data_IF_667895732814
#
_entry.id   IF_667895732814
#
_cell.length_a   1.000
_cell.length_b   1.000
_cell.length_c   1.000
_cell.angle_alpha   90.00
_cell.angle_beta   90.00
_cell.angle_gamma   90.00
#
_symmetry.space_group_name_H-M   'P 1'
#
loop_
_entity.id
_entity.type
_entity.pdbx_description
1 polymer ?
#
# COMPACT_ATOMS: atom_id res chain seq x y z
N UNK A 1 38.19 1.67 11.57
CA UNK A 1 37.29 2.23 11.32
C UNK A 1 36.12 2.05 10.93
N UNK A 2 35.52 1.62 10.65
CA UNK A 2 34.98 2.04 10.09
C UNK A 2 33.92 2.12 10.21
N UNK A 3 33.03 2.14 10.11
CA UNK A 3 32.30 2.26 9.91
C UNK A 3 31.28 2.49 8.85
N UNK A 4 31.54 2.94 8.31
CA UNK A 4 30.77 3.06 7.57
C UNK A 4 29.36 2.33 7.21
N UNK A 5 29.21 1.49 7.57
CA UNK A 5 28.62 1.11 7.52
C UNK A 5 26.83 1.46 7.53
N UNK A 6 26.97 2.12 8.12
CA UNK A 6 25.82 2.55 8.25
C UNK A 6 25.07 3.01 7.37
N UNK A 7 25.48 3.49 5.92
CA UNK A 7 24.64 3.18 4.92
C UNK A 7 24.40 2.61 4.74
N UNK A 8 24.42 1.21 4.63
CA UNK A 8 23.55 0.33 4.42
C UNK A 8 22.32 0.43 4.97
N UNK A 9 22.09 0.78 5.74
CA UNK A 9 20.83 0.74 6.33
C UNK A 9 19.83 1.42 5.98
N UNK A 10 20.30 2.21 5.00
CA UNK A 10 19.62 2.94 4.76
C UNK A 10 18.43 2.42 3.45
N UNK A 11 19.10 1.39 2.85
CA UNK A 11 18.47 0.80 1.88
C UNK A 11 16.85 0.06 2.18
N UNK A 12 17.21 -0.34 3.38
CA UNK A 12 16.07 -1.20 3.59
C UNK A 12 15.13 -0.52 4.31
N UNK A 13 14.99 0.77 4.17
CA UNK A 13 13.84 1.73 4.62
C UNK A 13 13.21 1.57 3.57
N UNK A 14 13.25 1.42 2.21
CA UNK A 14 12.75 1.25 0.85
C UNK A 14 11.54 0.55 0.61
N UNK A 15 10.30 1.20 0.49
CA UNK A 15 9.11 0.62 0.69
C UNK A 15 8.47 1.25 -0.96
N UNK A 16 8.28 0.00 -1.38
CA UNK A 16 7.88 0.74 -2.95
C UNK A 16 6.01 -0.41 -2.93
N UNK A 17 5.62 1.06 -4.03
CA UNK A 17 4.13 1.03 -3.76
C UNK A 17 3.83 0.87 -5.77
N UNK A 18 3.11 0.12 -6.25
CA UNK A 18 2.60 0.14 -7.36
C UNK A 18 1.27 -0.59 -7.59
N UNK A 19 0.47 -0.51 -9.21
CA UNK A 19 0.05 -0.93 -8.84
C UNK A 19 -0.08 -1.48 -11.23
N UNK A 20 -0.95 -2.63 -11.46
CA UNK A 20 -0.95 -2.86 -12.42
C UNK A 20 -2.15 -3.38 -12.74
N UNK A 21 -2.77 -2.66 -14.18
CA UNK A 21 -3.87 -3.02 -14.65
C UNK A 21 -4.05 -3.81 -15.89
N UNK A 22 -4.86 -5.01 -15.40
CA UNK A 22 -4.92 -6.39 -16.46
C UNK A 22 -6.44 -6.66 -16.53
N UNK A 23 -6.53 -7.01 -17.86
CA UNK A 23 -8.12 -7.09 -18.13
C UNK A 23 -9.01 -6.64 -16.81
N UNK A 24 -9.30 -5.62 -16.79
CA UNK A 24 -10.17 -5.50 -16.10
C UNK A 24 -9.74 -5.52 -14.40
N UNK A 25 -8.79 -5.90 -14.35
CA UNK A 25 -8.50 -5.94 -12.55
C UNK A 25 -7.54 -4.86 -12.58
N UNK A 26 -7.45 -5.16 -11.26
CA UNK A 26 -6.39 -4.28 -10.91
C UNK A 26 -5.80 -4.46 -10.02
N UNK A 27 -4.30 -4.88 -9.84
CA UNK A 27 -3.55 -5.51 -9.33
C UNK A 27 -2.45 -4.34 -8.15
N UNK A 28 -2.87 -4.70 -6.89
CA UNK A 28 -2.05 -3.46 -6.34
C UNK A 28 -0.58 -4.41 -5.19
N UNK A 29 0.52 -3.55 -5.78
CA UNK A 29 1.88 -4.02 -4.97
C UNK A 29 1.75 -3.30 -3.52
N UNK A 30 2.45 -3.49 -2.82
CA UNK A 30 3.19 -2.94 -1.56
C UNK A 30 4.48 -3.92 -1.03
N UNK A 31 5.48 -3.59 -1.15
CA UNK A 31 7.18 -4.09 -0.84
C UNK A 31 7.22 -3.96 0.64
N UNK A 32 6.65 -4.83 1.79
CA UNK A 32 7.10 -4.45 2.94
C UNK A 32 7.34 -5.51 3.48
N UNK A 33 8.57 -5.98 3.59
CA UNK A 33 9.17 -6.93 3.76
C UNK A 33 9.20 -7.58 5.36
N UNK A 34 9.06 -6.14 5.97
CA UNK A 34 9.10 -6.62 7.58
C UNK A 34 7.54 -6.71 8.27
N UNK A 35 6.61 -6.33 7.25
CA UNK A 35 5.38 -6.49 7.82
C UNK A 35 5.13 -7.97 7.72
N UNK A 36 4.03 -8.34 8.79
CA UNK A 36 3.68 -9.54 9.10
C UNK A 36 1.84 -9.45 8.62
N UNK A 37 1.30 -8.45 8.59
CA UNK A 37 0.10 -8.26 8.24
C UNK A 37 -0.23 -7.02 7.04
N UNK A 38 -0.90 -6.86 6.09
CA UNK A 38 -1.06 -6.28 5.20
C UNK A 38 -2.31 -6.14 4.49
N UNK A 39 -3.50 -5.03 4.95
CA UNK A 39 -4.65 -5.07 4.64
C UNK A 39 -4.69 -3.77 3.61
N UNK A 40 -5.38 -4.19 2.46
CA UNK A 40 -6.11 -2.98 2.58
C UNK A 40 -7.39 -2.36 2.49
N UNK A 41 -7.41 -1.31 2.64
CA UNK A 41 -8.67 -0.74 2.60
C UNK A 41 -9.63 0.30 1.94
N UNK A 42 -10.20 0.08 1.30
CA UNK A 42 -11.12 0.79 0.56
C UNK A 42 -12.03 1.51 1.00
N UNK A 43 -12.21 3.01 1.22
CA UNK A 43 -13.00 3.86 1.78
C UNK A 43 -14.31 4.00 1.53
N UNK A 44 -15.44 3.72 1.55
CA UNK A 44 -16.68 4.00 1.39
C UNK A 44 -17.44 3.49 2.79
N UNK A 45 -18.90 3.30 2.20
CA UNK A 45 -19.94 3.11 3.01
C UNK A 45 -20.62 1.86 2.82
N UNK A 46 -20.23 0.85 3.14
CA UNK A 46 -18.90 0.60 4.43
C UNK A 46 -18.01 0.39 3.83
N UNK A 47 -16.79 0.37 4.59
CA UNK A 47 -15.81 0.27 3.79
C UNK A 47 -15.29 -0.82 4.08
N UNK A 48 -14.72 -1.21 2.66
CA UNK A 48 -14.34 -2.85 2.14
C UNK A 48 -12.62 -3.12 3.11
N UNK A 49 -12.02 -4.16 3.52
CA UNK A 49 -11.02 -4.81 3.69
C UNK A 49 -10.98 -5.73 3.08
N UNK A 50 -9.54 -5.58 2.42
CA UNK A 50 -9.11 -6.96 2.25
C UNK A 50 -7.72 -7.19 2.26
N UNK A 51 -7.23 -8.78 2.56
CA UNK A 51 -6.52 -9.08 2.97
C UNK A 51 -5.35 -9.28 1.95
N UNK A 52 -4.18 -8.58 2.19
CA UNK A 52 -3.42 -9.03 1.00
C UNK A 52 -2.68 -10.01 1.01
N UNK A 53 -2.22 -10.62 0.12
CA UNK A 53 -1.64 -12.22 0.13
C UNK A 53 0.27 -11.45 0.19
N UNK A 54 1.08 -12.31 0.63
CA UNK A 54 2.25 -12.02 0.69
C UNK A 54 3.16 -13.07 -0.57
N UNK A 55 4.33 -12.25 -1.50
CA UNK A 55 4.26 -12.66 -1.93
C UNK A 55 6.04 -12.93 -1.85
N UNK A 56 6.67 -12.93 -2.90
CA UNK A 56 8.17 -13.62 -2.78
C UNK A 56 9.13 -11.94 -1.95
N UNK A 57 9.79 -11.98 -2.00
CA UNK A 57 10.62 -10.84 -1.10
C UNK A 57 10.05 -9.57 -0.41
N UNK A 58 8.82 -10.27 0.55
CA UNK A 58 8.26 -9.44 1.20
C UNK A 58 7.23 -8.30 0.22
N UNK A 59 6.65 -8.83 -0.82
CA UNK A 59 5.78 -8.16 -1.70
C UNK A 59 4.84 -8.30 -1.55
N UNK A 60 3.61 -7.63 -1.09
CA UNK A 60 1.76 -7.93 -0.65
C UNK A 60 1.27 -7.20 -2.13
N UNK A 61 0.34 -8.72 -2.13
CA UNK A 61 -0.57 -8.01 -3.14
C UNK A 61 -2.23 -7.88 -3.06
N UNK A 62 -2.79 -7.26 -4.01
CA UNK A 62 -4.38 -7.34 -3.67
C UNK A 62 -4.48 -7.25 -5.08
N UNK A 63 -5.91 -8.28 -5.74
CA UNK A 63 -6.34 -8.10 -6.54
C UNK A 63 -7.63 -7.84 -6.45
N UNK A 64 -8.32 -6.69 -7.78
CA UNK A 64 -9.12 -6.19 -7.38
C UNK A 64 -9.66 -6.62 -8.37
N UNK A 65 -11.22 -6.34 -8.52
CA UNK A 65 -12.26 -6.41 -9.35
C UNK A 65 -13.27 -5.32 -9.88
N UNK A 66 -12.51 -4.07 -9.72
CA UNK A 66 -13.21 -2.40 -9.29
C UNK A 66 -12.85 -1.66 -10.82
N UNK A 67 -13.39 -0.83 -10.84
CA UNK A 67 -13.12 -0.09 -12.03
C UNK A 67 -13.82 1.27 -11.65
N UNK A 68 -13.14 2.27 -12.19
CA UNK A 68 -13.50 3.77 -11.84
C UNK A 68 -12.22 4.24 -10.61
N UNK A 69 -12.46 5.32 -10.38
CA UNK A 69 -11.59 6.40 -8.61
C UNK A 69 -12.07 5.08 -7.63
N UNK A 70 -11.28 4.96 -6.80
CA UNK A 70 -11.44 4.91 -5.00
C UNK A 70 -10.19 5.91 -4.61
N UNK A 71 -10.61 5.84 -3.19
CA UNK A 71 -10.02 5.97 -2.27
C UNK A 71 -9.26 5.05 -1.14
N UNK A 72 -8.41 4.71 -0.75
CA UNK A 72 -7.87 3.58 -0.05
C UNK A 72 -6.73 4.13 0.66
N UNK A 73 -5.97 3.25 1.74
CA UNK A 73 -5.44 3.38 2.78
C UNK A 73 -4.85 1.60 3.04
N UNK A 74 -4.00 1.38 3.79
CA UNK A 74 -3.42 -0.02 4.04
C UNK A 74 -3.28 0.32 5.45
N UNK A 75 -3.91 -1.02 5.97
CA UNK A 75 -3.73 -1.62 8.00
C UNK A 75 -2.54 -2.29 7.25
N UNK A 76 -0.87 -1.57 8.36
CA UNK A 76 -0.04 -2.65 8.25
C UNK A 76 0.20 -2.57 9.92
N UNK A 77 0.69 -4.41 9.76
CA UNK A 77 0.67 -4.96 11.13
C UNK A 77 -0.50 -3.71 12.07
N UNK A 78 -1.41 -3.71 12.28
CA UNK A 78 -2.59 -3.16 12.88
C UNK A 78 -2.56 -2.12 13.20
N UNK A 79 -1.81 -1.19 11.91
CA UNK A 79 -1.66 0.32 12.00
C UNK A 79 -1.62 0.59 10.72
N UNK A 80 -2.34 2.10 11.11
CA UNK A 80 -3.12 2.56 9.30
C UNK A 80 -1.48 3.42 8.85
N UNK A 81 -1.70 2.68 7.68
CA UNK A 81 -0.29 3.21 6.80
C UNK A 81 -0.57 3.59 5.21
N UNK A 82 -0.24 4.67 5.24
CA UNK A 82 -0.43 5.18 3.58
C UNK A 82 0.81 5.55 3.15
N UNK A 83 1.24 4.64 1.70
CA UNK A 83 2.16 4.70 1.01
C UNK A 83 2.60 5.78 0.40
N UNK A 84 3.55 5.84 -0.51
CA UNK A 84 3.72 7.08 -1.31
C UNK A 84 2.80 6.66 -2.27
N UNK A 85 2.20 7.76 -2.65
CA UNK A 85 0.63 7.20 -3.95
C UNK A 85 0.55 9.07 -4.48
N UNK A 86 0.79 9.22 -5.79
CA UNK A 86 0.77 10.24 -6.79
C UNK A 86 -0.66 11.25 -5.83
N UNK A 87 -1.49 10.40 -5.94
CA UNK A 87 -2.44 11.67 -5.82
C UNK A 87 -2.98 11.00 -4.00
N UNK A 88 -3.37 12.05 -3.52
CA UNK A 88 -3.68 12.26 -1.83
C UNK A 88 -5.11 13.24 -2.10
N UNK A 89 -5.72 12.25 -0.83
CA UNK A 89 -6.96 13.12 -0.09
C UNK A 89 -7.05 13.10 0.79
N UNK A 90 -7.21 14.72 1.68
CA UNK A 90 -7.51 14.95 3.14
C UNK A 90 -8.87 14.70 3.42
N UNK A 91 -9.39 13.93 4.41
CA UNK A 91 -10.80 13.76 4.24
C UNK A 91 -11.51 14.78 5.49
N UNK A 92 -12.32 15.05 5.52
CA UNK A 92 -12.79 15.73 6.48
C UNK A 92 -12.71 15.29 8.04
N UNK A 93 -12.33 14.26 8.43
CA UNK A 93 -11.62 14.07 9.86
C UNK A 93 -9.93 14.44 9.93
N UNK A 94 -9.58 14.62 9.22
CA UNK A 94 -8.09 14.94 9.14
C UNK A 94 -6.90 13.83 8.52
N UNK A 95 -7.49 12.96 8.01
CA UNK A 95 -6.90 11.62 7.78
C UNK A 95 -6.80 11.97 5.98
N UNK A 96 -5.52 11.39 5.69
CA UNK A 96 -5.26 11.21 4.01
C UNK A 96 -5.49 10.17 3.74
N UNK A 97 -5.99 9.98 2.36
CA UNK A 97 -5.81 8.65 1.45
C UNK A 97 -5.14 8.26 0.37
N UNK A 98 -5.00 7.71 -0.43
CA UNK A 98 -4.35 7.26 -1.58
C UNK A 98 -5.70 7.74 -2.60
N UNK A 99 -5.94 7.72 -3.44
CA UNK A 99 -6.72 8.29 -4.69
C UNK A 99 -6.12 7.44 -6.20
N UNK A 100 -6.83 6.16 -6.19
CA UNK A 100 -6.78 5.18 -7.92
C UNK A 100 -7.65 6.42 -8.57
N UNK A 101 -6.78 6.78 -9.36
CA UNK A 101 -7.70 7.36 -10.69
C UNK A 101 -7.17 6.46 -12.01
N UNK A 102 -7.57 5.64 -12.75
CA UNK A 102 -7.49 4.60 -13.93
C UNK A 102 -7.07 5.78 -14.90
#
# INVERSE_FOLDING_TARGET
MIPILAAVLVVGACTAHYHVVNNGRIEMYLTAPQAQSVVLVIAGDPFRKIQALRGASGTWKVTLNQSGEFKYFYIMDNKAYLPECRLKEHDDFGSDNCVFSP
#
